data_IF_466398104337
#
_entry.id   IF_466398104337
#
_cell.length_a   1.000
_cell.length_b   1.000
_cell.length_c   1.000
_cell.angle_alpha   90.00
_cell.angle_beta   90.00
_cell.angle_gamma   90.00
#
_symmetry.space_group_name_H-M   'P 1'
#
loop_
_entity.id
_entity.type
_entity.pdbx_description
1 polymer ?
#
# COMPACT_ATOMS: atom_id res chain seq x y z
N UNK A 1 -6.36 18.81 -41.84
CA UNK A 1 -7.19 18.85 -40.28
C UNK A 1 -7.39 17.81 -39.67
N UNK A 2 -7.02 16.00 -40.06
CA UNK A 2 -7.17 15.29 -39.24
C UNK A 2 -5.70 14.97 -38.41
N UNK A 3 -4.71 15.06 -39.02
CA UNK A 3 -3.44 15.39 -38.44
C UNK A 3 -3.15 16.15 -37.13
N UNK A 4 -3.88 17.24 -37.20
CA UNK A 4 -3.88 18.26 -36.80
C UNK A 4 -4.35 17.91 -35.05
N UNK A 5 -6.00 17.27 -35.49
CA UNK A 5 -6.73 16.61 -34.30
C UNK A 5 -6.03 15.50 -33.73
N UNK A 6 -5.07 14.45 -34.70
CA UNK A 6 -4.79 13.19 -33.96
C UNK A 6 -3.06 13.68 -32.92
N UNK A 7 -2.84 14.62 -32.86
CA UNK A 7 -1.53 15.24 -32.32
C UNK A 7 -2.09 16.23 -31.06
N UNK A 8 -3.50 16.57 -31.14
CA UNK A 8 -4.08 17.13 -30.08
C UNK A 8 -4.31 15.74 -28.91
N UNK A 9 -5.10 14.66 -29.65
CA UNK A 9 -5.79 13.48 -28.49
C UNK A 9 -4.61 13.26 -27.84
N UNK A 10 -3.25 12.89 -29.02
CA UNK A 10 -2.27 12.63 -28.36
C UNK A 10 -1.85 13.21 -27.11
N UNK A 11 -1.54 14.63 -27.43
CA UNK A 11 -0.59 15.37 -26.41
C UNK A 11 -1.79 15.87 -25.07
N UNK A 12 -2.74 15.49 -25.41
CA UNK A 12 -3.86 15.79 -24.28
C UNK A 12 -3.82 14.47 -23.32
N UNK A 13 -3.90 13.29 -23.86
CA UNK A 13 -3.94 12.19 -23.19
C UNK A 13 -2.61 11.72 -22.46
N UNK A 14 -1.12 12.47 -23.19
CA UNK A 14 -0.29 12.11 -22.59
C UNK A 14 0.16 13.07 -21.46
N UNK A 15 -0.52 14.25 -21.28
CA UNK A 15 -0.45 15.12 -20.72
C UNK A 15 -1.11 15.31 -19.02
N UNK A 16 -2.57 14.13 -19.27
CA UNK A 16 -3.32 13.96 -18.03
C UNK A 16 -2.80 12.73 -17.53
N UNK A 17 -2.15 11.81 -18.58
CA UNK A 17 -1.12 10.19 -17.85
C UNK A 17 -0.38 10.99 -17.32
N UNK A 18 0.55 12.23 -17.84
CA UNK A 18 1.73 12.56 -16.25
C UNK A 18 1.17 13.62 -15.47
N UNK A 19 0.29 13.90 -15.56
CA UNK A 19 -0.77 14.85 -14.46
C UNK A 19 -1.00 13.77 -12.77
N UNK A 20 -1.51 12.32 -13.57
CA UNK A 20 -1.89 11.25 -12.86
C UNK A 20 -0.35 10.77 -11.63
N UNK A 21 0.37 10.46 -12.68
CA UNK A 21 1.55 10.19 -12.47
C UNK A 21 2.14 10.77 -11.46
N UNK A 22 2.39 12.37 -11.69
CA UNK A 22 2.97 13.01 -10.65
C UNK A 22 1.83 13.36 -9.32
N UNK A 23 0.95 13.11 -9.71
CA UNK A 23 -0.20 12.80 -8.13
C UNK A 23 -0.03 11.46 -7.90
N UNK A 24 0.40 10.43 -8.27
CA UNK A 24 0.59 9.21 -7.67
C UNK A 24 2.28 9.03 -7.00
N UNK A 25 3.15 10.00 -7.64
CA UNK A 25 4.44 10.24 -6.51
C UNK A 25 3.81 11.41 -5.65
N UNK A 26 3.06 12.21 -5.69
CA UNK A 26 2.55 12.88 -4.54
C UNK A 26 2.31 12.41 -3.04
N UNK A 27 1.40 10.63 -3.62
CA UNK A 27 0.95 10.28 -2.92
C UNK A 27 2.13 9.47 -1.89
N UNK A 28 3.20 9.12 -2.61
CA UNK A 28 4.59 8.77 -2.13
C UNK A 28 5.40 9.39 -0.80
N UNK A 29 5.01 10.76 -1.20
CA UNK A 29 6.07 11.54 -1.00
C UNK A 29 5.16 12.75 0.50
N UNK A 30 3.81 11.82 0.52
CA UNK A 30 3.09 12.50 1.88
C UNK A 30 3.21 12.46 3.26
N UNK A 31 4.15 11.47 3.71
CA UNK A 31 4.78 11.86 4.96
C UNK A 31 5.68 12.30 5.00
N UNK A 32 6.29 12.82 4.67
CA UNK A 32 7.18 14.70 4.31
C UNK A 32 6.26 15.24 4.86
N UNK A 33 4.86 15.37 4.07
CA UNK A 33 4.41 17.05 4.69
C UNK A 33 3.29 16.27 5.81
N UNK A 34 2.95 15.83 6.12
CA UNK A 34 2.48 14.91 7.48
C UNK A 34 3.26 13.85 8.43
N UNK A 35 4.16 14.55 9.19
CA UNK A 35 5.57 14.14 9.72
C UNK A 35 4.87 12.68 10.97
N UNK A 36 3.51 12.74 11.14
CA UNK A 36 2.31 12.21 12.08
C UNK A 36 2.15 10.93 11.51
N UNK A 37 2.36 10.36 10.33
CA UNK A 37 2.05 9.31 9.12
C UNK A 37 3.37 8.63 9.60
N UNK A 38 4.96 8.77 10.17
CA UNK A 38 5.68 8.48 10.10
C UNK A 38 5.68 7.33 11.07
N UNK A 39 4.80 7.51 11.94
CA UNK A 39 4.30 6.53 13.11
C UNK A 39 4.08 5.12 12.55
N UNK A 40 3.04 4.92 11.52
CA UNK A 40 2.98 3.71 10.52
C UNK A 40 3.60 3.79 9.92
N UNK A 41 4.24 4.23 8.96
CA UNK A 41 4.93 4.56 7.55
C UNK A 41 6.53 3.62 7.63
N UNK A 42 6.87 3.95 9.12
CA UNK A 42 8.23 3.64 9.62
C UNK A 42 7.87 1.88 9.79
N UNK A 43 7.17 1.31 10.08
CA UNK A 43 6.79 -0.19 10.71
C UNK A 43 6.87 -0.64 9.28
N UNK A 44 5.65 -0.07 8.30
CA UNK A 44 5.15 -0.66 7.03
C UNK A 44 6.60 -0.64 6.24
N UNK A 45 7.51 0.50 5.96
CA UNK A 45 8.50 0.02 5.23
C UNK A 45 9.57 -0.83 5.82
N UNK A 46 9.67 -0.44 7.04
CA UNK A 46 10.70 -2.23 7.33
C UNK A 46 10.30 -3.34 6.94
N UNK A 47 8.59 -4.11 7.34
CA UNK A 47 8.13 -4.74 7.55
C UNK A 47 8.49 -5.28 5.83
N UNK A 48 7.97 -4.27 4.85
CA UNK A 48 8.19 -4.45 3.55
C UNK A 48 9.74 -4.51 3.18
N UNK A 49 10.64 -3.86 3.59
CA UNK A 49 11.91 -4.21 3.04
C UNK A 49 12.24 -5.45 3.91
N UNK A 50 12.60 -5.94 5.19
CA UNK A 50 12.99 -7.36 5.05
C UNK A 50 12.01 -8.24 4.73
N UNK A 51 10.18 -8.04 4.75
CA UNK A 51 10.07 -9.21 3.75
C UNK A 51 10.32 -9.66 2.48
N UNK A 52 10.58 -8.62 1.87
CA UNK A 52 10.27 -8.79 0.21
C UNK A 52 11.67 -8.82 -0.20
N UNK A 53 12.96 -8.67 0.50
CA UNK A 53 14.43 -8.59 -0.09
C UNK A 53 14.77 -10.28 0.86
N UNK A 54 14.43 -10.22 2.14
CA UNK A 54 14.95 -11.50 2.99
C UNK A 54 13.89 -13.24 2.84
N UNK A 55 12.63 -12.69 3.26
CA UNK A 55 11.28 -13.69 3.45
C UNK A 55 10.67 -14.09 2.43
N UNK A 56 10.66 -13.04 1.26
CA UNK A 56 9.71 -13.59 0.26
C UNK A 56 10.64 -13.85 -1.10
N UNK A 57 11.95 -13.48 -0.99
CA UNK A 57 12.33 -13.54 -2.44
C UNK A 57 11.96 -14.97 -2.85
N UNK A 58 12.05 -16.14 -2.61
CA UNK A 58 11.48 -17.44 -3.07
C UNK A 58 10.12 -17.63 -3.52
N UNK A 59 9.57 -17.02 -2.77
CA UNK A 59 8.33 -16.97 -2.57
C UNK A 59 7.56 -16.34 -0.99
N UNK A 60 6.06 -15.78 -1.22
CA UNK A 60 5.28 -15.90 0.41
C UNK A 60 5.01 -17.19 0.96
N UNK A 61 5.66 -17.63 2.13
CA UNK A 61 5.41 -18.23 3.15
C UNK A 61 4.09 -18.03 3.94
N UNK A 62 3.31 -19.15 4.78
CA UNK A 62 2.61 -18.71 5.58
C UNK A 62 2.86 -17.45 7.01
N UNK A 63 4.13 -17.85 6.91
CA UNK A 63 4.47 -17.20 8.46
C UNK A 63 4.95 -15.68 7.69
N UNK A 64 5.62 -15.25 6.58
CA UNK A 64 5.46 -14.26 5.83
C UNK A 64 4.28 -13.07 6.18
N UNK A 65 2.72 -14.48 5.09
CA UNK A 65 1.61 -13.85 5.08
C UNK A 65 0.87 -13.35 6.43
N UNK A 66 1.16 -14.44 7.24
CA UNK A 66 1.13 -13.73 8.90
C UNK A 66 1.02 -12.57 9.37
N UNK A 67 2.73 -12.23 9.24
CA UNK A 67 3.39 -11.01 9.40
C UNK A 67 2.57 -9.71 8.57
N UNK A 68 2.82 -9.67 6.94
CA UNK A 68 1.62 -9.15 6.31
C UNK A 68 0.45 -8.74 6.85
N UNK A 69 -0.16 -9.52 7.36
CA UNK A 69 -1.96 -9.34 7.97
C UNK A 69 -1.60 -8.73 9.01
N UNK A 70 -0.68 -8.94 10.16
CA UNK A 70 -0.45 -8.02 11.37
C UNK A 70 -0.33 -6.87 11.29
N UNK A 71 0.32 -6.26 10.60
CA UNK A 71 1.01 -4.71 9.82
C UNK A 71 -0.08 -4.56 9.26
N UNK A 72 -1.02 -4.89 8.47
CA UNK A 72 -2.70 -4.44 7.99
C UNK A 72 -3.54 -4.06 9.42
N UNK A 73 -3.17 -5.23 10.45
CA UNK A 73 -4.11 -4.98 11.14
C UNK A 73 -3.26 -3.53 12.06
N UNK A 74 -2.08 -3.54 12.31
CA UNK A 74 -1.64 -2.49 13.04
C UNK A 74 -1.52 -1.57 12.30
N UNK A 75 -1.65 -0.65 11.07
CA UNK A 75 -2.22 0.31 10.36
C UNK A 75 -3.65 0.72 10.43
N UNK A 76 -4.17 -0.32 10.40
CA UNK A 76 -6.13 -0.01 10.50
C UNK A 76 -6.38 0.51 12.10
N UNK A 77 -5.41 -0.08 12.97
CA UNK A 77 -5.89 0.46 14.42
C UNK A 77 -5.09 1.85 14.56
N UNK A 78 -4.24 2.15 13.68
CA UNK A 78 -3.54 3.24 14.06
C UNK A 78 -4.62 4.47 13.01
N UNK A 79 -4.73 3.99 12.40
CA UNK A 79 -6.07 4.85 11.32
C UNK A 79 -7.01 5.16 11.81
N UNK A 80 -7.66 4.34 12.79
CA UNK A 80 -8.67 4.53 13.66
C UNK A 80 -8.69 5.58 14.91
N UNK A 81 -7.68 5.39 15.37
CA UNK A 81 -6.56 6.01 16.67
C UNK A 81 -6.97 7.34 16.20
N UNK A 82 -6.08 8.01 15.23
CA UNK A 82 -5.45 8.97 14.34
C UNK A 82 -7.09 9.63 14.25
N UNK A 83 -8.14 8.97 13.34
CA UNK A 83 -9.53 9.34 13.33
C UNK A 83 -10.32 9.72 14.44
N UNK A 84 -10.18 9.09 15.57
CA UNK A 84 -11.04 9.17 16.56
C UNK A 84 -10.20 10.04 17.72
N UNK A 85 -9.09 10.63 17.38
CA UNK A 85 -8.43 11.54 18.27
C UNK A 85 -9.26 12.72 17.17
N UNK A 86 -8.59 13.23 16.15
CA UNK A 86 -9.43 14.23 15.57
C UNK A 86 -10.99 14.62 15.73
N UNK A 87 -11.65 13.63 15.91
CA UNK A 87 -13.39 13.52 16.46
C UNK A 87 -13.67 14.18 17.41
N UNK A 88 -12.76 13.38 18.74
CA UNK A 88 -12.50 13.96 19.51
C UNK A 88 -12.10 15.00 20.53
N UNK A 89 -11.36 15.58 19.62
CA UNK A 89 -10.57 17.08 19.37
C UNK A 89 -11.81 18.21 18.83
N UNK A 90 -13.22 17.80 17.95
CA UNK A 90 -13.68 18.25 17.57
C UNK A 90 -13.37 18.83 16.41
N UNK A 91 -12.17 18.44 15.43
CA UNK A 91 -11.31 18.76 14.53
C UNK A 91 -12.18 18.65 12.88
N UNK A 92 -12.52 17.23 13.14
CA UNK A 92 -13.51 16.55 12.33
C UNK A 92 -14.90 16.27 12.86
N UNK A 93 -16.03 16.44 11.78
CA UNK A 93 -17.65 15.90 12.76
C UNK A 93 -17.82 14.46 11.61
N UNK A 94 -18.59 13.70 12.33
CA UNK A 94 -18.97 13.12 11.57
C UNK A 94 -19.92 12.85 10.11
N UNK A 95 -19.00 13.00 8.98
CA UNK A 95 -19.87 13.36 7.79
C UNK A 95 -19.45 12.26 6.91
N UNK A 96 -20.04 11.95 5.80
CA UNK A 96 -19.69 11.06 5.21
C UNK A 96 -18.36 10.39 4.60
N UNK A 97 -17.76 11.38 4.39
CA UNK A 97 -16.19 11.06 4.07
C UNK A 97 -15.24 10.82 4.88
N UNK A 98 -15.71 10.74 6.33
CA UNK A 98 -15.15 10.20 7.53
C UNK A 98 -15.35 9.05 7.80
N UNK A 99 -16.83 8.96 7.39
CA UNK A 99 -17.72 7.12 7.79
C UNK A 99 -16.99 6.72 6.65
N UNK A 100 -16.69 6.98 5.60
CA UNK A 100 -16.11 6.07 4.78
C UNK A 100 -14.59 5.27 5.14
N UNK A 101 -13.44 6.42 5.78
CA UNK A 101 -12.84 6.29 6.06
C UNK A 101 -12.50 5.50 7.51
N UNK A 102 -13.05 5.61 8.52
CA UNK A 102 -13.64 4.62 9.01
C UNK A 102 -13.99 3.30 8.62
N UNK A 103 -14.90 2.75 7.72
CA UNK A 103 -15.54 2.01 6.89
C UNK A 103 -14.17 1.28 6.49
N UNK A 104 -13.30 1.62 5.64
CA UNK A 104 -12.03 1.56 5.44
C UNK A 104 -10.62 0.89 6.49
N UNK A 105 -10.90 1.75 7.45
CA UNK A 105 -9.79 0.98 8.73
C UNK A 105 -10.69 -0.06 8.93
N UNK A 106 -11.94 -0.08 8.89
CA UNK A 106 -12.67 -1.45 10.06
C UNK A 106 -12.39 -2.98 8.60
N UNK A 107 -12.37 -2.13 7.24
CA UNK A 107 -12.25 -3.40 6.27
C UNK A 107 -11.04 -4.05 6.22
N UNK A 108 -9.81 -2.54 6.31
CA UNK A 108 -8.01 -3.72 6.19
C UNK A 108 -8.21 -4.47 7.51
N UNK A 109 -8.90 -3.70 8.81
CA UNK A 109 -8.40 -4.87 9.93
C UNK A 109 -9.10 -6.52 9.71
N UNK A 110 -10.20 -6.08 9.11
CA UNK A 110 -11.09 -7.41 8.86
C UNK A 110 -9.76 -8.27 7.96
N UNK A 111 -9.40 -7.73 6.92
CA UNK A 111 -8.58 -8.19 6.20
C UNK A 111 -7.41 -8.60 6.69
N UNK A 112 -6.80 -8.26 7.41
CA UNK A 112 -5.35 -8.33 8.61
C UNK A 112 -6.25 -9.84 8.76
N UNK A 113 -7.42 -9.36 9.79
CA UNK A 113 -7.15 -10.61 10.36
C UNK A 113 -7.65 -12.12 9.75
N UNK A 114 -8.17 -11.83 8.72
CA UNK A 114 -8.81 -12.93 7.85
C UNK A 114 -7.45 -13.76 6.72
N UNK A 115 -6.29 -12.55 6.65
CA UNK A 115 -5.13 -13.11 6.30
C UNK A 115 -4.59 -14.10 7.43
N UNK A 116 -4.06 -13.57 8.56
CA UNK A 116 -3.73 -14.24 9.73
C UNK A 116 -4.50 -15.51 9.69
N UNK A 117 -5.95 -15.51 9.71
CA UNK A 117 -6.77 -16.67 10.09
C UNK A 117 -6.99 -17.90 8.77
N UNK A 118 -6.31 -17.51 7.77
CA UNK A 118 -6.10 -18.33 6.72
C UNK A 118 -4.48 -18.95 6.29
N UNK A 119 -3.68 -17.61 6.96
CA UNK A 119 -2.20 -17.96 7.27
C UNK A 119 -2.23 -19.40 8.14
N UNK A 120 -2.80 -19.49 9.52
CA UNK A 120 -2.55 -20.60 10.39
C UNK A 120 -3.42 -21.88 10.01
N UNK A 121 -4.56 -21.62 9.15
CA UNK A 121 -5.51 -22.70 8.49
C UNK A 121 -4.65 -23.24 7.12
N UNK A 122 -3.07 -22.67 6.81
CA UNK A 122 -2.97 -23.26 6.32
C UNK A 122 -3.38 -23.25 4.52
N UNK A 123 -3.87 -22.41 4.02
CA UNK A 123 -4.76 -21.93 3.11
C UNK A 123 -3.56 -21.65 1.96
N UNK A 124 -3.44 -21.88 0.75
CA UNK A 124 -2.73 -21.74 -0.06
C UNK A 124 -3.09 -20.07 -0.65
N UNK A 125 -4.44 -19.98 -1.09
CA UNK A 125 -4.70 -18.80 -1.26
C UNK A 125 -4.01 -17.28 -0.25
N UNK A 126 -3.76 -17.30 0.57
CA UNK A 126 -2.99 -16.73 1.66
C UNK A 126 -1.64 -16.34 0.98
N UNK A 127 -0.78 -16.99 0.15
CA UNK A 127 0.34 -16.76 -0.71
C UNK A 127 0.60 -15.93 -1.45
N UNK A 128 -1.14 -15.49 -2.18
CA UNK A 128 -1.66 -14.15 -3.23
C UNK A 128 -2.36 -13.16 -2.13
N UNK A 129 -2.70 -13.18 -1.54
CA UNK A 129 -3.45 -12.13 -0.81
C UNK A 129 -2.48 -11.85 0.18
N UNK A 130 -1.90 -12.37 0.90
CA UNK A 130 -0.84 -11.81 1.96
C UNK A 130 0.27 -11.21 1.32
N UNK A 131 0.75 -11.74 -0.02
CA UNK A 131 1.65 -11.01 -0.33
C UNK A 131 2.44 -9.54 0.12
N UNK A 132 3.39 -9.32 0.38
CA UNK A 132 4.14 -8.22 0.76
C UNK A 132 3.42 -7.01 0.40
N UNK A 133 4.27 -7.11 -1.17
CA UNK A 133 3.96 -5.97 -2.20
C UNK A 133 2.91 -5.49 -2.75
N UNK A 134 2.04 -6.26 -2.33
CA UNK A 134 0.15 -5.91 -2.24
C UNK A 134 -0.29 -5.49 -1.22
N UNK A 135 0.14 -5.78 0.46
CA UNK A 135 -0.25 -5.09 1.27
C UNK A 135 0.37 -3.43 1.51
N UNK A 136 1.82 -4.02 1.60
CA UNK A 136 2.75 -2.59 1.63
C UNK A 136 1.90 -1.38 0.37
N UNK A 137 1.51 -1.85 -0.58
CA UNK A 137 1.33 -0.56 -1.69
C UNK A 137 0.12 -0.31 -1.07
N UNK A 138 -1.34 -0.89 -1.01
CA UNK A 138 -2.04 -0.54 -0.50
C UNK A 138 -2.19 0.43 0.62
N UNK A 139 -1.18 -0.53 2.05
CA UNK A 139 -0.94 0.56 3.01
C UNK A 139 -0.38 1.48 2.77
N UNK A 140 0.59 2.23 1.84
CA UNK A 140 1.39 3.64 1.68
C UNK A 140 0.50 4.15 0.75
N UNK A 141 -0.73 3.59 0.23
CA UNK A 141 -1.55 4.86 -0.69
C UNK A 141 -2.97 5.29 0.03
N UNK A 142 -3.50 4.57 0.99
CA UNK A 142 -4.22 4.60 1.83
C UNK A 142 -4.38 5.50 3.02
N UNK A 143 -3.07 5.36 3.62
CA UNK A 143 -2.43 6.44 4.92
C UNK A 143 -2.87 7.88 4.43
N UNK A 144 -2.10 8.47 3.33
CA UNK A 144 -2.19 10.01 3.09
C UNK A 144 -3.88 10.21 2.82
N UNK A 145 -5.00 9.22 2.40
CA UNK A 145 -5.71 9.81 2.55
C UNK A 145 -6.61 9.69 4.02
N UNK A 146 -6.35 8.83 4.51
CA UNK A 146 -7.11 8.35 5.98
C UNK A 146 -6.49 9.70 7.11
N UNK A 147 -5.22 10.05 6.94
CA UNK A 147 -4.90 11.30 7.43
C UNK A 147 -5.00 12.58 6.88
N UNK A 148 -6.19 12.87 5.79
CA UNK A 148 -6.24 14.08 5.14
C UNK A 148 -5.32 15.01 4.59
N UNK A 149 -4.62 14.35 4.04
CA UNK A 149 -2.77 14.78 3.17
C UNK A 149 -3.24 14.65 1.94
N UNK A 150 -4.17 13.49 1.57
CA UNK A 150 -4.15 13.09 0.11
C UNK A 150 -5.78 13.16 0.07
N UNK A 151 -6.51 13.75 -0.85
CA UNK A 151 -8.46 13.92 -0.78
C UNK A 151 -8.94 12.75 -1.75
N UNK A 152 -9.82 11.88 -0.86
CA UNK A 152 -10.18 10.33 -1.69
C UNK A 152 -10.96 11.32 -2.84
N UNK A 153 -10.75 11.01 -3.88
CA UNK A 153 -11.18 11.69 -5.39
C UNK A 153 -11.15 10.50 -6.71
N UNK A 154 -12.10 10.55 -7.41
CA UNK A 154 -11.50 9.55 -8.61
C UNK A 154 -10.33 9.95 -8.93
N UNK A 155 -9.53 11.48 -9.27
CA UNK A 155 -8.19 11.16 -9.98
C UNK A 155 -7.30 10.77 -8.64
N UNK A 156 -7.54 10.32 -7.15
CA UNK A 156 -6.35 9.49 -6.57
C UNK A 156 -6.71 8.27 -6.54
N UNK A 157 -8.31 7.53 -7.43
CA UNK A 157 -8.15 6.41 -7.03
C UNK A 157 -7.54 5.61 -8.80
N UNK A 158 -7.73 6.59 -9.38
CA UNK A 158 -7.22 6.19 -10.93
C UNK A 158 -5.66 6.27 -11.21
N UNK A 159 -5.07 6.97 -9.76
CA UNK A 159 -3.73 7.21 -10.08
C UNK A 159 -3.23 6.07 -9.26
N UNK A 160 -3.60 5.73 -7.49
CA UNK A 160 -3.53 4.33 -7.58
C UNK A 160 -3.86 2.99 -8.25
N UNK A 161 -4.60 3.12 -8.96
CA UNK A 161 -5.23 2.04 -9.92
C UNK A 161 -3.62 1.65 -11.46
N UNK A 162 -3.90 2.92 -11.82
CA UNK A 162 -2.91 3.02 -12.96
C UNK A 162 -1.70 2.71 -12.52
N UNK A 163 -1.32 2.96 -12.01
CA UNK A 163 0.66 2.95 -11.87
C UNK A 163 0.72 2.09 -11.09
N UNK A 164 -0.22 0.63 -10.41
CA UNK A 164 0.54 -0.22 -9.40
C UNK A 164 1.29 -1.08 -10.45
N UNK A 165 1.15 -1.13 -11.45
CA UNK A 165 2.07 -2.19 -12.54
C UNK A 165 3.40 -1.35 -12.35
N UNK A 166 3.31 -0.20 -12.42
CA UNK A 166 4.80 0.38 -12.45
C UNK A 166 5.54 0.46 -10.88
N UNK A 167 4.59 0.47 -10.04
CA UNK A 167 5.39 -0.08 -8.60
C UNK A 167 6.34 -1.13 -8.42
N UNK A 168 5.26 -2.33 -9.07
CA UNK A 168 5.55 -3.87 -9.15
C UNK A 168 7.12 -3.92 -9.70
N UNK A 169 6.68 -3.63 -11.26
CA UNK A 169 7.66 -3.71 -11.44
C UNK A 169 9.09 -3.02 -11.81
N UNK A 170 9.09 -1.79 -10.74
CA UNK A 170 9.94 -1.24 -9.79
C UNK A 170 10.50 -2.37 -8.98
N UNK A 171 9.82 -2.62 -7.82
CA UNK A 171 10.16 -3.50 -7.08
C UNK A 171 10.53 -5.00 -7.25
N UNK A 172 10.39 -5.19 -8.54
CA UNK A 172 10.49 -6.29 -9.17
C UNK A 172 12.08 -6.03 -9.86
N UNK A 173 12.40 -4.74 -10.47
CA UNK A 173 14.12 -4.93 -11.35
C UNK A 173 15.11 -4.57 -9.64
N UNK A 174 14.30 -3.98 -8.56
CA UNK A 174 15.01 -4.17 -7.50
C UNK A 174 15.59 -5.51 -7.05
N UNK A 175 14.37 -6.44 -6.54
CA UNK A 175 14.87 -7.88 -5.91
C UNK A 175 16.00 -8.50 -7.17
N UNK A 176 15.47 -8.15 -8.53
CA UNK A 176 17.06 -9.54 -9.26
C UNK A 176 17.73 -8.53 -8.88
N UNK A 177 18.22 -7.16 -8.44
CA UNK A 177 19.66 -6.82 -8.49
C UNK A 177 19.94 -6.75 -7.62
N UNK A 178 19.08 -7.13 -6.03
CA UNK A 178 19.38 -7.48 -4.78
C UNK A 178 20.09 -8.99 -5.07
N UNK A 179 21.26 -8.89 -3.55
CA UNK A 179 22.08 -9.85 -3.63
C UNK A 179 20.95 -11.08 -2.86
N UNK A 180 21.39 -12.71 -3.02
CA UNK A 180 20.14 -13.50 -2.29
C UNK A 180 21.11 -13.60 -0.89
N UNK A 181 20.33 -13.66 -0.35
CA UNK A 181 20.95 -14.28 1.59
C UNK A 181 21.24 -15.65 1.26
N UNK A 182 22.47 -15.40 1.70
CA UNK A 182 23.32 -16.27 2.23
C UNK A 182 22.50 -17.56 3.02
N UNK A 183 21.68 -16.89 3.86
CA UNK A 183 20.94 -18.01 4.56
C UNK A 183 20.05 -19.21 3.26
N UNK A 184 19.72 -19.10 2.14
CA UNK A 184 19.30 -19.69 1.61
C UNK A 184 20.31 -20.80 0.69
N UNK A 185 21.73 -20.36 0.69
CA UNK A 185 22.89 -21.60 0.27
C UNK A 185 23.17 -22.07 1.13
N UNK A 186 23.26 -21.92 2.74
CA UNK A 186 24.16 -22.83 3.81
C UNK A 186 22.68 -23.15 4.68
N UNK A 187 21.33 -23.48 4.34
CA UNK A 187 20.73 -24.26 4.41
C UNK A 187 20.58 -25.85 3.88
N UNK A 188 20.63 -27.05 4.70
CA UNK A 188 20.54 -28.25 4.31
C UNK A 188 19.44 -28.29 3.96
N UNK A 189 19.02 -28.98 2.55
CA UNK A 189 17.94 -29.33 1.94
C UNK A 189 17.31 -30.25 2.65
N UNK A 190 16.26 -29.67 3.20
CA UNK A 190 15.67 -31.08 3.97
C UNK A 190 14.45 -31.27 3.10
#
# INVERSE_FOLDING_TARGET
MILISFFGIVSSTFLAIWHLFLHWLGIFAAPIEEPEMFWIIIPIWINWFFTEFFQEKHGTGFGNAISNGAIAILASVDWARYMYRLFADGIIRLAFGVFVKFFVAAAVFVYGVYVIILGIKTKKIVFFIGKIRWVTYILLMVTPVIYNVIRLDVQTLMAVILFFPLYYWIIEIFDMIAPEPNVYRESPKS
#
